data_IF_251502011741
#
_entry.id   IF_251502011741
#
_cell.length_a   1.000
_cell.length_b   1.000
_cell.length_c   1.000
_cell.angle_alpha   90.00
_cell.angle_beta   90.00
_cell.angle_gamma   90.00
#
_symmetry.space_group_name_H-M   'P 1'
#
loop_
_entity.id
_entity.type
_entity.pdbx_description
1 polymer ?
#
# COMPACT_ATOMS: atom_id res chain seq x y z
N UNK A 1 0.71 21.77 36.23
CA UNK A 1 1.79 21.55 35.55
C UNK A 1 1.31 20.05 34.03
N UNK A 2 0.53 19.72 33.34
CA UNK A 2 0.65 18.90 32.31
C UNK A 2 -0.95 19.15 31.40
N UNK A 3 -0.92 20.51 30.49
CA UNK A 3 -1.56 20.54 29.73
C UNK A 3 -0.89 21.56 29.13
N UNK A 4 -0.26 20.11 27.59
CA UNK A 4 0.39 20.74 26.33
C UNK A 4 1.27 19.63 25.45
N UNK A 5 0.28 18.54 25.31
CA UNK A 5 0.94 17.97 24.93
C UNK A 5 -0.26 16.79 23.97
N UNK A 6 -1.01 17.70 23.47
CA UNK A 6 -2.93 17.36 22.86
C UNK A 6 -2.96 17.87 21.51
N UNK A 7 -2.14 18.82 20.93
CA UNK A 7 -2.03 19.69 19.65
C UNK A 7 -0.55 19.71 18.71
N UNK A 8 -1.03 18.41 17.96
CA UNK A 8 -0.96 17.72 16.53
C UNK A 8 -2.20 17.68 15.89
N UNK A 9 -3.08 16.94 16.68
CA UNK A 9 -4.30 16.18 16.13
C UNK A 9 -5.52 16.99 15.27
N UNK A 10 -5.54 18.15 15.71
CA UNK A 10 -6.67 18.92 15.41
C UNK A 10 -7.03 19.00 13.40
N UNK A 11 -6.11 18.67 13.08
CA UNK A 11 -6.55 18.86 11.37
C UNK A 11 -7.35 18.06 10.66
N UNK A 12 -7.32 16.80 11.30
CA UNK A 12 -8.35 15.67 10.90
C UNK A 12 -10.17 16.03 10.90
N UNK A 13 -10.83 16.96 11.47
CA UNK A 13 -11.83 17.52 11.68
C UNK A 13 -12.97 18.55 11.07
N UNK A 14 -13.22 18.44 9.86
CA UNK A 14 -14.13 18.88 9.37
C UNK A 14 -15.43 18.77 9.84
N UNK A 15 -15.35 17.96 11.11
CA UNK A 15 -17.11 17.17 11.47
C UNK A 15 -16.60 17.20 13.08
N UNK A 16 -17.20 17.56 14.24
CA UNK A 16 -16.35 17.49 14.74
C UNK A 16 -16.89 16.82 16.64
N UNK A 17 -17.88 15.64 15.46
CA UNK A 17 -18.35 14.37 16.23
C UNK A 17 -17.87 13.20 16.17
N UNK A 18 -17.01 12.71 15.11
CA UNK A 18 -16.40 11.47 14.88
C UNK A 18 -15.15 11.98 15.35
N UNK A 19 -14.17 12.85 15.30
CA UNK A 19 -13.06 12.75 16.37
C UNK A 19 -13.55 12.90 17.97
N UNK A 20 -14.34 13.69 18.15
CA UNK A 20 -15.34 13.11 19.66
C UNK A 20 -15.37 11.89 19.96
N UNK A 21 -16.02 11.01 19.01
CA UNK A 21 -16.46 9.77 19.49
C UNK A 21 -15.17 8.74 19.24
N UNK A 22 -14.01 8.88 18.68
CA UNK A 22 -12.53 8.21 18.84
C UNK A 22 -11.93 8.83 20.03
N UNK A 23 -12.12 9.97 20.74
CA UNK A 23 -11.59 10.75 22.23
C UNK A 23 -12.41 9.59 23.32
N UNK A 24 -14.20 10.13 23.07
CA UNK A 24 -14.61 9.04 24.25
C UNK A 24 -14.56 7.75 24.40
N UNK A 25 -13.94 6.91 23.46
CA UNK A 25 -14.03 5.31 23.77
C UNK A 25 -12.57 4.52 23.63
N UNK A 26 -11.71 5.30 24.48
CA UNK A 26 -10.05 4.73 24.34
C UNK A 26 -9.77 3.16 23.84
N UNK A 27 -10.76 2.30 24.33
CA UNK A 27 -11.00 0.61 23.81
C UNK A 27 -10.71 1.04 22.45
N UNK A 28 -11.63 1.66 21.87
CA UNK A 28 -11.90 1.73 20.18
C UNK A 28 -10.57 2.47 19.71
N UNK A 29 -10.25 3.25 19.98
CA UNK A 29 -9.31 4.11 19.35
C UNK A 29 -8.07 3.47 19.14
N UNK A 30 -8.13 3.24 20.44
CA UNK A 30 -6.59 1.62 20.58
C UNK A 30 -6.54 0.69 19.97
N UNK A 31 -7.77 0.21 19.51
CA UNK A 31 -7.91 -1.30 18.35
C UNK A 31 -7.41 -0.31 16.67
N UNK A 32 -8.20 0.62 16.91
CA UNK A 32 -7.84 1.21 15.63
C UNK A 32 -6.54 1.75 15.13
N UNK A 33 -5.60 2.46 16.47
CA UNK A 33 -4.81 3.13 15.93
C UNK A 33 -3.73 1.43 16.02
N UNK A 34 -3.48 0.68 16.64
CA UNK A 34 -3.10 -0.91 16.85
C UNK A 34 -2.96 -1.39 15.06
N UNK A 35 -4.33 -1.36 14.82
CA UNK A 35 -4.50 -2.15 13.59
C UNK A 35 -3.83 -1.19 12.21
N UNK A 36 -4.25 0.00 12.70
CA UNK A 36 -3.23 0.98 11.43
C UNK A 36 -2.08 1.49 11.15
N UNK A 37 -1.36 0.55 12.72
CA UNK A 37 0.18 1.07 12.83
C UNK A 37 0.94 -0.96 12.50
N UNK A 38 -0.12 -1.94 12.94
CA UNK A 38 0.14 -3.19 11.96
C UNK A 38 0.57 -3.09 10.53
N UNK A 39 -0.67 -2.53 10.11
CA UNK A 39 -0.21 -2.54 8.44
C UNK A 39 0.47 -1.68 8.13
N UNK A 40 0.59 -0.33 8.77
CA UNK A 40 1.45 1.05 8.62
C UNK A 40 3.45 0.13 8.35
N UNK A 41 3.36 -0.64 9.73
CA UNK A 41 4.92 -1.79 9.51
C UNK A 41 5.04 -2.79 8.16
N UNK A 42 3.57 -3.38 8.33
CA UNK A 42 4.00 -4.48 7.14
C UNK A 42 4.22 -3.79 5.38
N UNK A 43 3.30 -2.28 5.24
CA UNK A 43 3.13 -1.74 4.04
C UNK A 43 4.29 -0.69 4.00
N UNK A 44 5.42 -0.83 5.43
CA UNK A 44 6.57 0.26 5.06
C UNK A 44 7.92 -1.28 4.76
N UNK A 45 7.33 -2.17 4.99
CA UNK A 45 8.22 -3.34 4.08
C UNK A 45 8.41 -3.49 2.70
N UNK A 46 6.79 -3.64 2.47
CA UNK A 46 6.48 -4.52 1.36
C UNK A 46 6.01 -2.75 0.12
N UNK A 47 6.29 -1.92 0.60
CA UNK A 47 6.37 -0.39 -0.49
C UNK A 47 7.66 -0.45 -0.78
N UNK A 48 8.47 -0.28 0.14
CA UNK A 48 10.00 -0.03 0.12
C UNK A 48 10.71 -1.70 -0.89
N UNK A 49 10.35 -2.26 -0.55
CA UNK A 49 10.92 -3.45 -1.78
C UNK A 49 10.05 -3.01 -2.89
N UNK A 50 8.74 -3.19 -2.80
CA UNK A 50 7.87 -2.98 -4.64
C UNK A 50 8.77 -1.79 -4.76
N UNK A 51 9.05 -0.80 -4.76
CA UNK A 51 9.13 0.38 -5.55
C UNK A 51 11.42 0.42 -5.90
N UNK A 52 11.87 -0.94 -5.30
CA UNK A 52 12.79 -1.31 -5.76
C UNK A 52 13.26 -3.00 -6.56
N UNK A 53 11.84 -2.99 -6.96
CA UNK A 53 11.70 -4.58 -7.32
C UNK A 53 11.78 -4.60 -8.48
N UNK A 54 11.78 -3.88 -9.78
CA UNK A 54 12.04 -3.74 -11.10
C UNK A 54 13.72 -3.07 -11.12
N UNK A 55 14.03 -2.32 -10.47
CA UNK A 55 15.29 -1.94 -10.14
C UNK A 55 16.58 -2.97 -9.67
N UNK A 56 16.21 -3.94 -8.30
CA UNK A 56 16.88 -4.74 -7.89
C UNK A 56 16.87 -6.35 -8.99
N UNK A 57 15.39 -6.64 -9.52
CA UNK A 57 15.65 -7.61 -9.76
C UNK A 57 15.37 -7.03 -11.81
N UNK A 58 15.97 -6.82 -12.55
CA UNK A 58 16.02 -6.59 -13.32
C UNK A 58 16.44 -7.29 -14.68
N UNK A 59 17.00 -8.21 -13.98
CA UNK A 59 17.67 -9.29 -15.09
C UNK A 59 16.18 -10.33 -15.64
N UNK A 60 16.16 -10.06 -16.80
CA UNK A 60 15.37 -11.00 -17.22
C UNK A 60 13.76 -10.19 -16.83
N UNK A 61 13.76 -8.94 -16.36
CA UNK A 61 12.64 -8.45 -16.28
C UNK A 61 11.82 -9.13 -15.12
N UNK A 62 12.54 -9.98 -14.17
CA UNK A 62 12.12 -10.93 -13.21
C UNK A 62 11.47 -9.93 -11.93
N UNK A 63 11.98 -8.87 -11.76
CA UNK A 63 11.02 -8.21 -10.90
C UNK A 63 9.88 -7.65 -11.49
N UNK A 64 9.64 -7.04 -12.26
CA UNK A 64 8.76 -6.91 -13.48
C UNK A 64 7.35 -8.03 -13.32
N UNK A 65 8.00 -9.08 -13.55
CA UNK A 65 7.45 -10.93 -13.87
C UNK A 65 6.38 -11.24 -12.18
N UNK A 66 7.54 -10.84 -11.22
CA UNK A 66 7.23 -11.43 -9.88
C UNK A 66 5.65 -10.52 -9.67
N UNK A 67 5.83 -8.54 -9.79
CA UNK A 67 4.34 -8.04 -9.28
C UNK A 67 3.54 -8.55 -10.55
N UNK A 68 3.50 -8.84 -11.67
CA UNK A 68 2.80 -9.34 -12.68
C UNK A 68 1.68 -10.38 -12.17
N UNK A 69 2.46 -10.96 -11.46
CA UNK A 69 2.03 -12.75 -10.82
C UNK A 69 1.46 -12.27 -9.47
N UNK A 70 2.03 -11.45 -8.87
CA UNK A 70 1.29 -11.15 -7.63
C UNK A 70 -0.18 -10.52 -7.94
N UNK A 71 -0.78 -9.35 -8.90
CA UNK A 71 -1.15 -9.24 -8.98
C UNK A 71 -2.53 -10.34 -9.69
N UNK A 72 -1.89 -10.92 -10.71
CA UNK A 72 -2.73 -12.33 -11.34
C UNK A 72 -3.26 -12.99 -10.57
N UNK A 73 -2.47 -12.94 -8.75
CA UNK A 73 -2.69 -14.01 -8.11
C UNK A 73 -3.62 -13.75 -7.23
N UNK A 74 -3.87 -12.16 -6.74
CA UNK A 74 -4.58 -11.13 -6.19
C UNK A 74 -6.33 -11.27 -6.59
N UNK A 75 -6.43 -11.04 -8.11
CA UNK A 75 -8.00 -11.21 -8.85
C UNK A 75 -8.89 -12.89 -8.59
N UNK A 76 -8.74 -13.88 -8.59
CA UNK A 76 -9.03 -14.84 -8.37
C UNK A 76 -8.88 -14.94 -6.44
N UNK A 77 -7.97 -14.91 -5.86
CA UNK A 77 -7.96 -15.03 -4.37
C UNK A 77 -9.01 -13.85 -3.53
N UNK A 78 -9.31 -12.58 -4.24
CA UNK A 78 -10.37 -12.26 -4.14
C UNK A 78 -12.13 -12.40 -3.70
N UNK A 79 -11.79 -13.29 -4.66
CA UNK A 79 -13.41 -14.04 -5.37
C UNK A 79 -13.70 -15.04 -4.26
N UNK A 80 -12.26 -15.93 -4.49
CA UNK A 80 -12.58 -17.48 -3.65
C UNK A 80 -12.10 -17.45 -2.28
N UNK A 81 -10.40 -16.86 -2.03
CA UNK A 81 -9.96 -16.98 -0.71
C UNK A 81 -10.66 -16.16 0.44
N UNK A 82 -10.75 -14.79 -0.22
CA UNK A 82 -11.50 -13.71 1.06
C UNK A 82 -13.00 -14.22 1.68
N UNK A 83 -13.37 -14.55 0.78
CA UNK A 83 -15.39 -14.98 1.74
C UNK A 83 -14.93 -16.56 2.49
N UNK A 84 -13.67 -17.40 2.06
CA UNK A 84 -14.13 -18.13 3.09
C UNK A 84 -12.84 -18.44 3.93
N UNK A 85 -11.78 -17.66 3.89
CA UNK A 85 -11.32 -17.11 4.72
C UNK A 85 -11.80 -16.27 6.16
N UNK A 86 -12.42 -15.39 6.01
CA UNK A 86 -13.26 -14.92 6.46
C UNK A 86 -14.42 -15.23 7.79
N UNK A 87 -14.91 -16.38 7.04
CA UNK A 87 -15.61 -17.15 7.82
C UNK A 87 -15.74 -18.29 8.35
N UNK A 88 -14.36 -18.46 8.13
CA UNK A 88 -13.79 -19.79 8.67
C UNK A 88 -12.77 -19.66 9.92
N UNK A 89 -11.94 -18.01 9.62
CA UNK A 89 -10.94 -18.04 10.76
C UNK A 89 -11.45 -16.05 11.24
N UNK A 90 -12.66 -16.19 10.99
CA UNK A 90 -12.81 -14.17 11.30
C UNK A 90 -11.74 -13.34 10.50
N UNK A 91 -11.91 -12.32 11.17
CA UNK A 91 -11.27 -11.16 10.49
C UNK A 91 -9.64 -10.77 10.92
N UNK A 92 -9.30 -10.95 12.31
CA UNK A 92 -8.14 -11.30 12.94
C UNK A 92 -7.33 -11.67 12.53
N UNK A 93 -7.75 -13.57 12.42
CA UNK A 93 -6.86 -14.61 12.24
C UNK A 93 -6.67 -14.51 10.09
N UNK A 94 -7.14 -13.98 9.64
CA UNK A 94 -7.21 -13.88 8.07
C UNK A 94 -6.36 -12.97 7.95
N UNK A 95 -6.03 -11.56 8.89
CA UNK A 95 -5.34 -10.82 8.43
C UNK A 95 -3.89 -11.06 8.93
N UNK A 96 -3.70 -11.87 9.95
CA UNK A 96 -2.41 -12.49 10.36
C UNK A 96 -1.85 -13.51 9.58
N UNK A 97 -2.51 -14.06 9.02
CA UNK A 97 -2.41 -15.59 8.10
C UNK A 97 -2.14 -14.39 6.75
N UNK A 98 -2.70 -13.51 6.25
CA UNK A 98 -2.08 -12.90 5.08
C UNK A 98 -1.10 -12.35 5.23
N UNK A 99 -0.66 -11.89 7.05
CA UNK A 99 0.60 -10.83 7.10
C UNK A 99 2.35 -11.67 7.12
N UNK A 100 1.83 -13.17 7.54
CA UNK A 100 2.66 -14.26 7.34
C UNK A 100 2.90 -14.86 5.93
N UNK A 101 2.36 -14.90 5.15
CA UNK A 101 2.37 -14.78 3.84
C UNK A 101 3.05 -13.53 3.00
N UNK A 102 3.17 -12.05 3.68
CA UNK A 102 4.41 -11.41 3.55
C UNK A 102 5.88 -11.44 3.64
N UNK A 103 5.81 -12.11 5.02
CA UNK A 103 7.03 -12.48 5.91
C UNK A 103 7.58 -13.36 4.45
N UNK A 104 7.10 -14.35 4.34
CA UNK A 104 7.65 -16.04 4.15
C UNK A 104 8.03 -15.18 2.32
N UNK A 105 7.43 -14.18 1.53
CA UNK A 105 7.59 -13.25 0.34
C UNK A 105 9.02 -12.62 0.42
N UNK A 106 8.90 -11.69 1.52
CA UNK A 106 10.34 -11.27 2.12
C UNK A 106 11.86 -12.08 2.40
N UNK A 107 11.55 -12.97 2.95
CA UNK A 107 12.02 -14.58 2.91
C UNK A 107 12.71 -14.73 1.86
N UNK A 108 11.89 -15.40 1.14
CA UNK A 108 11.73 -15.69 -0.26
C UNK A 108 12.96 -14.85 -0.82
N UNK A 109 12.57 -13.47 -0.79
CA UNK A 109 13.04 -12.40 -1.27
C UNK A 109 14.98 -12.05 -1.63
N UNK A 110 15.46 -13.15 -0.36
CA UNK A 110 16.80 -13.07 0.11
C UNK A 110 17.56 -13.54 -1.01
N UNK A 111 17.21 -15.30 -1.36
CA UNK A 111 17.54 -15.36 -2.73
C UNK A 111 17.15 -15.00 -3.71
N UNK A 112 17.15 -14.29 -4.56
CA UNK A 112 16.07 -14.01 -5.77
C UNK A 112 16.25 -14.45 -6.87
N UNK A 113 15.58 -15.21 -7.33
CA UNK A 113 15.68 -15.93 -8.64
C UNK A 113 14.14 -16.28 -8.75
N UNK A 114 14.69 -16.82 -10.45
CA UNK A 114 13.04 -17.41 -11.19
C UNK A 114 12.19 -18.23 -10.13
N UNK A 115 12.85 -19.65 -9.05
CA UNK A 115 12.19 -20.19 -8.58
C UNK A 115 11.92 -20.08 -6.84
N UNK A 116 12.26 -18.70 -6.81
CA UNK A 116 11.74 -17.71 -5.16
C UNK A 116 10.50 -17.03 -5.76
N UNK A 117 11.29 -15.68 -6.27
CA UNK A 117 10.57 -14.87 -6.82
C UNK A 117 9.12 -15.17 -7.24
N UNK A 118 8.89 -15.70 -7.82
CA UNK A 118 7.55 -16.62 -8.78
C UNK A 118 6.43 -17.06 -8.04
N UNK A 119 7.20 -17.98 -7.41
CA UNK A 119 6.35 -18.90 -6.09
C UNK A 119 5.64 -17.79 -4.83
N UNK A 120 6.85 -16.74 -4.65
CA UNK A 120 6.86 -15.71 -3.51
C UNK A 120 5.49 -14.95 -3.75
N UNK A 121 5.68 -14.13 -5.00
CA UNK A 121 4.80 -13.30 -5.58
C UNK A 121 3.41 -14.22 -5.48
N UNK A 122 3.23 -15.48 -6.38
CA UNK A 122 2.09 -15.79 -6.25
C UNK A 122 1.72 -16.33 -4.76
N UNK A 123 2.42 -16.82 -4.04
CA UNK A 123 1.73 -16.73 -2.26
C UNK A 123 1.24 -15.08 -1.73
N UNK A 124 1.96 -14.42 -2.62
CA UNK A 124 1.65 -12.81 -1.77
C UNK A 124 0.45 -12.41 -2.19
N UNK A 125 0.08 -12.41 -3.75
CA UNK A 125 -1.12 -12.50 -4.20
C UNK A 125 -2.24 -12.80 -3.56
N UNK A 126 -1.84 -14.53 -3.54
CA UNK A 126 -3.14 -15.51 -2.75
C UNK A 126 -2.84 -14.48 -0.97
N UNK A 127 -2.28 -13.98 -0.62
CA UNK A 127 -2.44 -13.58 0.61
C UNK A 127 -3.30 -12.13 1.10
N UNK A 128 -2.62 -10.79 -0.41
CA UNK A 128 -2.90 -9.92 0.00
C UNK A 128 -4.61 -9.61 -0.01
N UNK A 129 -5.28 -10.00 -1.06
CA UNK A 129 -7.00 -10.25 -0.89
C UNK A 129 -7.52 -10.48 0.02
N UNK A 130 -7.10 -11.83 0.97
CA UNK A 130 -7.75 -11.33 2.26
C UNK A 130 -7.63 -10.88 3.55
N UNK A 131 -6.29 -10.03 3.40
CA UNK A 131 -5.58 -9.58 4.34
C UNK A 131 -6.25 -8.21 3.74
N UNK A 132 -6.48 -7.83 3.06
CA UNK A 132 -7.86 -6.70 2.95
C UNK A 132 -8.41 -6.59 3.04
N UNK A 133 -9.18 -7.19 2.55
CA UNK A 133 -10.80 -7.88 2.98
C UNK A 133 -10.91 -7.86 4.72
N UNK A 134 -9.73 -8.71 5.81
CA UNK A 134 -10.38 -8.95 6.78
C UNK A 134 -9.90 -7.68 7.51
N UNK A 135 -9.29 -6.34 6.83
CA UNK A 135 -8.88 -5.51 7.32
C UNK A 135 -10.53 -4.08 7.30
N UNK A 136 -10.96 -4.16 5.76
CA UNK A 136 -11.92 -3.79 5.82
C UNK A 136 -12.99 -4.06 6.90
N UNK A 137 -13.30 -5.27 6.50
CA UNK A 137 -14.51 -6.24 7.75
C UNK A 137 -14.08 -5.61 9.19
N UNK A 138 -13.11 -5.59 9.81
CA UNK A 138 -12.82 -5.36 11.09
C UNK A 138 -13.07 -3.82 11.07
N UNK A 139 -12.65 -3.15 10.34
CA UNK A 139 -12.93 -1.25 10.11
C UNK A 139 -14.57 -1.27 10.28
N UNK A 140 -15.49 -2.19 9.26
CA UNK A 140 -16.44 -1.45 9.46
C UNK A 140 -17.39 -2.41 10.69
N UNK A 141 -16.68 -3.12 11.45
CA UNK A 141 -17.24 -3.74 12.86
C UNK A 141 -16.50 -2.71 14.03
N UNK A 142 -15.72 -2.20 13.57
CA UNK A 142 -15.32 -1.72 14.84
C UNK A 142 -16.12 0.23 14.87
N UNK A 143 -16.07 0.36 13.91
CA UNK A 143 -17.09 1.78 13.48
C UNK A 143 -18.56 1.31 14.03
N UNK A 144 -19.38 0.13 13.45
CA UNK A 144 -20.44 -0.12 14.07
C UNK A 144 -20.68 -0.45 15.16
N UNK A 145 -19.50 -0.79 16.34
CA UNK A 145 -19.71 -1.05 17.83
C UNK A 145 -19.57 0.42 18.21
N UNK A 146 -19.03 1.35 17.27
CA UNK A 146 -18.32 2.80 17.93
C UNK A 146 -19.82 3.28 17.67
N UNK A 147 -20.77 3.28 16.55
CA UNK A 147 -22.08 3.80 16.74
C UNK A 147 -23.20 3.37 17.69
N UNK A 148 -23.22 1.74 17.74
CA UNK A 148 -24.11 0.94 18.94
C UNK A 148 -23.69 2.26 20.59
N UNK A 149 -22.27 2.48 20.51
CA UNK A 149 -21.89 2.97 22.02
C UNK A 149 -22.35 4.44 21.92
N UNK A 150 -22.07 5.28 20.87
CA UNK A 150 -22.55 6.54 20.42
C UNK A 150 -24.20 6.82 21.06
N UNK A 151 -25.23 5.27 20.31
CA UNK A 151 -26.37 5.78 19.98
C UNK A 151 -27.15 5.35 21.52
N UNK A 152 -26.25 4.55 22.75
CA UNK A 152 -26.40 4.38 23.85
C UNK A 152 -25.97 5.17 25.42
N UNK A 153 -24.88 5.95 25.17
CA UNK A 153 -24.77 7.49 25.77
C UNK A 153 -25.65 8.93 24.79
N UNK A 154 -26.60 8.77 23.74
CA UNK A 154 -27.73 9.86 22.83
C UNK A 154 -28.46 9.57 24.13
N UNK A 155 -29.13 8.45 24.04
CA UNK A 155 -29.97 7.80 24.79
C UNK A 155 -30.04 8.37 26.05
N UNK A 156 -28.88 8.02 26.98
CA UNK A 156 -28.44 8.28 28.30
C UNK A 156 -28.88 9.58 28.56
N UNK A 157 -27.92 10.61 27.82
CA UNK A 157 -28.35 11.78 27.55
C UNK A 157 -29.77 12.36 27.31
N UNK A 158 -30.35 12.35 26.47
CA UNK A 158 -31.37 12.43 26.18
C UNK A 158 -32.81 12.14 27.52
N UNK A 159 -32.35 11.02 28.37
CA UNK A 159 -33.00 11.22 29.82
C UNK A 159 -32.50 12.06 31.02
N UNK A 160 -31.68 12.41 30.83
CA UNK A 160 -30.82 13.71 31.79
C UNK A 160 -31.47 14.95 30.61
N UNK A 161 -32.18 14.94 29.81
CA UNK A 161 -32.64 16.67 29.50
C UNK A 161 -31.71 17.69 28.31
N UNK A 162 -30.55 16.59 27.77
CA UNK A 162 -29.77 17.39 26.79
C UNK A 162 -30.40 17.37 25.68
N UNK A 163 -29.58 17.89 24.61
CA UNK A 163 -29.73 18.11 23.25
C UNK A 163 -29.31 17.16 22.71
N UNK A 164 -29.53 16.22 21.92
CA UNK A 164 -28.48 14.57 21.26
C UNK A 164 -27.96 15.68 20.05
N UNK A 165 -26.77 14.85 19.85
CA UNK A 165 -25.69 15.24 18.90
C UNK A 165 -25.48 14.69 17.54
N UNK A 166 -25.51 15.61 16.37
CA UNK A 166 -25.58 15.10 15.29
C UNK A 166 -24.72 13.75 14.99
N UNK A 167 -25.56 12.62 14.55
CA UNK A 167 -25.33 11.47 14.11
C UNK A 167 -24.36 12.07 12.72
N UNK A 168 -22.91 11.82 13.43
CA UNK A 168 -21.74 11.60 12.13
C UNK A 168 -21.77 10.51 11.14
N UNK A 169 -21.56 9.96 9.91
CA UNK A 169 -21.30 9.07 9.49
C UNK A 169 -20.14 8.11 9.97
N UNK A 170 -19.66 7.27 10.76
CA UNK A 170 -18.59 6.94 11.49
C UNK A 170 -17.45 6.09 11.09
N UNK A 171 -18.48 5.48 10.09
CA UNK A 171 -17.19 4.67 8.70
C UNK A 171 -16.40 5.39 7.62
N UNK A 172 -16.34 6.20 7.37
CA UNK A 172 -15.62 7.22 6.85
C UNK A 172 -14.55 7.54 7.53
N UNK A 173 -14.78 7.55 8.43
CA UNK A 173 -13.70 8.66 9.85
C UNK A 173 -12.35 7.38 9.96
N UNK A 174 -12.83 5.89 10.48
CA UNK A 174 -12.46 5.50 10.93
C UNK A 174 -11.34 4.29 9.24
N UNK A 175 -11.99 4.43 8.51
CA UNK A 175 -11.00 4.22 6.83
C UNK A 175 -9.93 5.62 6.71
N UNK A 176 -10.74 6.84 6.66
CA UNK A 176 -9.80 7.85 7.26
C UNK A 176 -8.62 8.09 7.97
N UNK A 177 -8.73 7.72 8.74
CA UNK A 177 -7.99 7.37 10.21
C UNK A 177 -6.72 6.11 9.72
N UNK A 178 -7.32 5.53 9.58
CA UNK A 178 -6.73 3.94 9.37
C UNK A 178 -5.37 4.63 7.65
N UNK A 179 -6.28 4.89 6.51
CA UNK A 179 -5.45 5.24 5.38
C UNK A 179 -4.51 6.39 5.56
N UNK A 180 -4.82 7.28 6.01
CA UNK A 180 -4.00 8.16 6.72
C UNK A 180 -2.31 7.88 7.28
N UNK A 181 -2.55 6.63 7.95
CA UNK A 181 -1.78 6.30 8.94
C UNK A 181 -0.55 5.56 7.74
N UNK A 182 -1.72 4.33 7.34
CA UNK A 182 -1.07 3.35 6.46
C UNK A 182 -0.43 4.30 5.06
N UNK A 183 -0.75 4.68 4.58
CA UNK A 183 -0.13 5.26 3.30
C UNK A 183 0.87 6.51 3.84
N UNK A 184 0.86 6.44 5.25
CA UNK A 184 2.74 6.97 5.43
C UNK A 184 3.96 5.83 5.42
N UNK A 185 3.18 4.79 5.03
CA UNK A 185 4.11 3.57 4.56
C UNK A 185 5.45 4.08 3.68
N UNK A 186 5.02 4.62 2.46
CA UNK A 186 5.27 5.21 1.69
C UNK A 186 6.78 6.22 1.76
N UNK A 187 6.53 7.00 2.99
CA UNK A 187 7.67 7.42 3.71
C UNK A 187 8.56 6.97 4.25
N UNK A 188 8.23 5.82 5.14
CA UNK A 188 9.42 5.01 6.11
C UNK A 188 9.87 4.16 5.51
N UNK A 189 9.19 3.38 4.03
CA UNK A 189 9.97 2.09 3.67
C UNK A 189 10.87 2.85 2.73
N UNK A 190 10.30 3.99 1.39
CA UNK A 190 11.25 4.56 1.14
C UNK A 190 12.84 5.01 1.83
N UNK A 191 12.59 5.70 3.05
CA UNK A 191 13.57 6.50 3.53
C UNK A 191 14.47 5.16 4.04
N UNK A 192 14.31 3.79 4.51
CA UNK A 192 14.60 2.84 5.01
C UNK A 192 15.78 2.58 3.52
N UNK A 193 14.89 2.35 2.76
CA UNK A 193 15.84 2.60 1.14
C UNK A 193 16.80 3.16 1.08
N UNK A 194 16.91 4.36 0.97
CA UNK A 194 17.61 5.78 0.80
C UNK A 194 19.13 5.54 1.60
N UNK A 195 18.65 5.32 2.91
CA UNK A 195 19.46 5.66 4.14
C UNK A 195 20.38 4.03 4.21
N UNK A 196 20.18 2.88 3.49
CA UNK A 196 20.85 1.66 3.24
C UNK A 196 21.35 1.93 2.06
N UNK A 197 20.76 2.27 0.84
CA UNK A 197 21.67 2.24 -0.51
C UNK A 197 23.07 3.50 -0.58
N UNK A 198 22.29 4.77 0.15
CA UNK A 198 23.15 5.74 -0.10
C UNK A 198 24.70 5.82 0.34
N UNK A 199 25.56 5.80 -0.53
CA UNK A 199 27.30 6.18 0.29
C UNK A 199 27.75 7.16 0.71
N UNK A 200 27.90 7.56 2.21
CA UNK A 200 28.83 8.56 2.78
C UNK A 200 30.17 8.45 3.03
N UNK A 201 30.70 8.87 1.59
CA UNK A 201 31.95 9.33 1.46
C UNK A 201 32.63 10.84 1.93
N UNK A 202 33.53 10.74 3.05
CA UNK A 202 33.86 12.08 3.92
C UNK A 202 33.68 13.62 2.93
N UNK A 203 33.13 13.87 2.27
CA UNK A 203 33.53 14.65 1.64
C UNK A 203 31.73 15.59 0.21
N UNK A 204 31.21 14.21 0.43
CA UNK A 204 29.98 14.96 0.10
C UNK A 204 29.12 13.73 -0.38
N UNK A 205 27.61 13.46 -0.57
CA UNK A 205 26.66 12.63 -0.99
C UNK A 205 27.19 11.86 -2.24
N UNK A 206 27.96 11.08 -2.36
CA UNK A 206 28.48 10.35 -3.64
C UNK A 206 27.31 9.25 -4.09
N UNK A 207 26.42 9.42 -5.13
CA UNK A 207 25.99 8.51 -5.31
C UNK A 207 26.15 7.28 -6.10
N UNK A 208 27.12 6.38 -5.17
CA UNK A 208 27.60 5.42 -6.11
C UNK A 208 26.64 4.35 -7.03
N UNK A 209 26.60 4.82 -8.14
CA UNK A 209 25.96 3.38 -9.00
C UNK A 209 26.16 4.14 -10.42
N UNK A 210 26.95 3.51 -11.24
CA UNK A 210 27.15 4.18 -12.61
C UNK A 210 26.18 4.70 -13.47
N UNK A 211 25.80 6.09 -13.36
CA UNK A 211 25.30 6.77 -14.53
C UNK A 211 25.95 6.25 -16.25
N UNK A 212 26.01 5.20 -16.49
CA UNK A 212 26.23 4.56 -17.53
C UNK A 212 25.82 5.45 -18.72
N UNK A 213 26.73 6.57 -18.96
CA UNK A 213 26.39 7.95 -20.02
C UNK A 213 25.85 7.43 -20.94
N UNK A 214 25.51 5.85 -21.91
CA UNK A 214 25.50 5.28 -22.64
C UNK A 214 23.49 4.87 -22.80
N UNK A 215 22.99 4.88 -21.49
CA UNK A 215 21.39 4.73 -21.50
C UNK A 215 20.82 5.71 -22.05
N UNK A 216 19.88 5.23 -22.50
CA UNK A 216 18.64 6.45 -23.12
C UNK A 216 17.53 6.72 -22.03
N UNK A 217 17.32 7.09 -21.23
CA UNK A 217 16.44 7.35 -20.06
C UNK A 217 15.18 7.86 -20.28
N UNK A 218 14.17 7.83 -19.57
CA UNK A 218 12.64 8.17 -19.36
C UNK A 218 12.10 7.48 -20.62
N UNK A 219 11.44 8.26 -21.80
CA UNK A 219 10.75 7.73 -22.44
C UNK A 219 11.28 6.21 -23.75
N UNK A 220 12.62 6.48 -24.02
CA UNK A 220 13.53 5.82 -24.39
C UNK A 220 13.93 4.78 -23.97
N UNK A 221 13.71 4.44 -22.59
CA UNK A 221 14.11 4.01 -21.67
C UNK A 221 13.71 2.24 -22.64
N UNK A 222 14.69 1.09 -22.64
CA UNK A 222 14.21 0.04 -23.06
C UNK A 222 15.01 -1.18 -22.06
N UNK A 223 14.46 -2.02 -21.22
CA UNK A 223 15.19 -2.98 -20.50
C UNK A 223 15.39 -4.16 -21.26
N UNK A 224 14.98 -3.92 -22.41
CA UNK A 224 15.56 -5.78 -22.99
C UNK A 224 16.87 -5.54 -24.00
N UNK A 225 17.13 -4.22 -24.03
CA UNK A 225 18.67 -4.52 -24.71
C UNK A 225 19.91 -4.19 -23.40
N UNK A 226 21.43 -4.90 -23.12
CA UNK A 226 22.09 -4.88 -23.17
C UNK A 226 22.70 -3.52 -24.26
N UNK A 227 23.29 -2.46 -23.76
CA UNK A 227 23.82 -1.23 -24.45
C UNK A 227 24.92 -2.26 -25.51
N UNK A 228 24.28 -1.83 -26.89
CA UNK A 228 25.11 -2.05 -28.24
C UNK A 228 26.97 -1.61 -27.89
N UNK A 229 27.39 -2.72 -27.31
CA UNK A 229 28.93 -2.37 -26.85
C UNK A 229 29.55 -2.56 -25.57
N UNK A 230 28.40 -2.93 -24.87
CA UNK A 230 28.56 -3.57 -23.01
C UNK A 230 29.22 -4.66 -23.25
N UNK A 231 30.39 -4.84 -22.86
CA UNK A 231 31.81 -6.08 -23.07
C UNK A 231 30.66 -6.53 -21.64
N UNK A 232 30.48 -7.41 -21.13
CA UNK A 232 30.31 -8.25 -19.93
C UNK A 232 31.20 -7.82 -18.59
N UNK A 233 31.06 -8.25 -17.97
CA UNK A 233 32.60 -7.51 -17.14
C UNK A 233 33.13 -8.82 -16.75
N UNK A 234 34.59 -8.46 -17.16
CA UNK A 234 35.80 -9.44 -17.74
C UNK A 234 36.11 -10.53 -16.91
N UNK A 235 35.91 -10.00 -15.24
CA UNK A 235 36.87 -10.78 -14.31
C UNK A 235 35.27 -11.56 -13.46
N UNK A 236 35.30 -12.58 -12.80
CA UNK A 236 34.74 -13.71 -12.13
C UNK A 236 34.72 -12.85 -10.92
N UNK A 237 35.71 -11.95 -10.30
CA UNK A 237 36.20 -11.35 -9.16
C UNK A 237 35.26 -10.08 -9.25
N UNK A 238 35.34 -8.93 -9.91
CA UNK A 238 34.22 -8.54 -9.77
C UNK A 238 32.20 -8.29 -9.63
N UNK A 239 32.17 -9.69 -10.61
CA UNK A 239 31.09 -10.28 -10.35
C UNK A 239 30.54 -10.84 -8.45
N UNK A 240 31.56 -11.32 -8.34
CA UNK A 240 31.44 -12.03 -7.10
C UNK A 240 31.04 -11.13 -5.87
N UNK A 241 31.89 -9.75 -5.72
CA UNK A 241 31.93 -8.36 -4.88
C UNK A 241 30.34 -8.04 -4.89
N UNK A 242 29.78 -8.15 -6.12
CA UNK A 242 28.33 -7.73 -6.40
C UNK A 242 27.38 -8.52 -6.39
N UNK A 243 26.11 -8.49 -5.12
CA UNK A 243 25.46 -9.10 -4.87
C UNK A 243 24.25 -8.90 -5.41
N UNK A 244 22.87 -8.92 -5.26
CA UNK A 244 22.16 -9.39 -6.09
C UNK A 244 21.41 -7.65 -6.63
N UNK A 245 21.17 -7.93 -7.82
CA UNK A 245 20.56 -6.86 -8.78
C UNK A 245 21.61 -5.67 -8.88
N UNK A 246 22.93 -6.07 -8.91
CA UNK A 246 23.97 -5.45 -8.80
C UNK A 246 24.08 -4.28 -7.81
N UNK A 247 24.32 -4.61 -6.57
CA UNK A 247 24.31 -4.14 -5.58
C UNK A 247 24.97 -4.99 -4.52
N UNK A 248 25.76 -3.92 -4.02
CA UNK A 248 27.27 -4.83 -2.96
C UNK A 248 26.13 -5.57 -2.06
N UNK A 249 26.84 -7.13 -1.88
CA UNK A 249 26.00 -7.71 -1.07
C UNK A 249 25.52 -7.27 0.39
N UNK A 250 26.46 -6.71 1.35
CA UNK A 250 26.42 -6.28 2.61
C UNK A 250 24.90 -5.29 2.38
N UNK A 251 24.83 -4.30 1.41
CA UNK A 251 23.62 -3.23 1.15
C UNK A 251 22.64 -3.87 1.04
N UNK A 252 22.52 -5.12 0.40
CA UNK A 252 21.06 -5.53 -0.32
C UNK A 252 20.76 -6.45 1.17
N UNK A 253 21.60 -7.28 1.62
CA UNK A 253 20.96 -7.66 3.22
C UNK A 253 20.97 -7.16 4.08
N UNK A 254 21.36 -5.90 4.65
CA UNK A 254 21.25 -4.73 5.27
C UNK A 254 19.88 -4.60 4.88
N UNK A 255 19.10 -4.53 3.70
CA UNK A 255 18.09 -3.79 3.81
C UNK A 255 16.93 -4.64 3.38
N UNK A 256 17.19 -6.04 2.88
CA UNK A 256 16.30 -7.00 3.89
C UNK A 256 16.25 -7.37 4.80
N UNK A 257 16.79 -7.20 5.79
CA UNK A 257 17.04 -7.73 6.88
C UNK A 257 16.14 -6.55 7.71
N UNK A 258 16.34 -5.68 7.60
CA UNK A 258 15.28 -4.22 8.06
C UNK A 258 14.31 -4.93 7.43
N UNK A 259 13.76 -4.84 6.24
CA UNK A 259 11.90 -5.12 5.88
C UNK A 259 11.33 -6.08 6.81
N UNK A 260 12.32 -7.85 6.32
CA UNK A 260 12.04 -8.45 7.55
C UNK A 260 11.96 -8.23 8.93
N UNK A 261 12.86 -7.75 9.42
CA UNK A 261 12.49 -7.46 11.09
C UNK A 261 11.06 -6.54 11.05
N UNK A 262 11.01 -5.22 10.17
CA UNK A 262 9.92 -4.33 10.19
C UNK A 262 8.93 -5.40 10.31
N UNK A 263 8.57 -6.47 9.09
CA UNK A 263 7.52 -6.75 8.66
C UNK A 263 7.53 -8.02 9.92
N UNK A 264 7.96 -8.28 10.36
CA UNK A 264 7.90 -9.51 11.96
C UNK A 264 7.27 -8.80 12.77
N UNK A 265 7.41 -7.17 12.89
CA UNK A 265 7.33 -6.29 14.26
C UNK A 265 5.77 -6.36 13.99
N UNK A 266 4.94 -6.08 12.48
CA UNK A 266 4.27 -5.98 12.02
C UNK A 266 3.21 -7.33 12.39
N UNK A 267 3.34 -8.79 12.47
CA UNK A 267 2.86 -9.97 13.10
C UNK A 267 3.17 -9.99 13.92
N UNK A 268 3.23 -9.40 15.35
CA UNK A 268 3.70 -9.03 16.45
C UNK A 268 2.40 -8.36 17.23
N UNK A 269 2.34 -6.98 16.69
CA UNK A 269 1.73 -6.11 16.95
C UNK A 269 0.09 -6.49 16.39
N UNK A 270 -0.04 -6.99 15.13
CA UNK A 270 -1.28 -7.74 14.70
C UNK A 270 -2.14 -8.52 15.75
N UNK A 271 -0.85 -9.68 16.11
CA UNK A 271 -1.25 -11.13 16.95
C UNK A 271 -1.06 -10.07 18.74
N UNK A 272 -0.84 -9.36 19.21
CA UNK A 272 -0.82 -9.12 20.80
C UNK A 272 -1.83 -7.76 20.90
N UNK A 273 -1.44 -7.12 20.17
CA UNK A 273 -2.22 -5.20 20.30
C UNK A 273 -3.57 -5.19 19.65
N UNK A 274 -4.24 -6.31 18.64
CA UNK A 274 -5.56 -6.49 18.01
C UNK A 274 -6.54 -7.03 18.58
N UNK A 275 -7.18 -6.54 19.35
CA UNK A 275 -8.31 -7.35 19.65
C UNK A 275 -9.28 -7.91 18.76
N UNK A 276 -9.88 -9.30 19.18
CA UNK A 276 -11.02 -9.90 17.96
C UNK A 276 -11.99 -9.63 18.46
N UNK A 277 -12.85 -9.45 17.33
CA UNK A 277 -13.90 -8.81 17.23
C UNK A 277 -14.93 -9.18 16.91
N UNK A 278 -14.89 -10.68 16.32
CA UNK A 278 -15.42 -11.61 15.46
C UNK A 278 -16.83 -11.41 16.14
N UNK A 279 -18.30 -11.24 15.56
CA UNK A 279 -19.82 -11.37 16.05
C UNK A 279 -19.82 -12.49 16.51
N UNK A 280 -20.77 -12.50 18.05
CA UNK A 280 -21.50 -13.74 18.50
C UNK A 280 -21.71 -14.68 17.35
N UNK A 281 -21.11 -15.48 17.10
CA UNK A 281 -22.04 -16.95 16.26
C UNK A 281 -22.72 -17.22 16.72
N UNK A 282 -23.96 -16.54 16.71
CA UNK A 282 -25.66 -16.94 17.12
C UNK A 282 -25.96 -18.04 16.63
N UNK A 283 -25.44 -19.33 16.19
CA UNK A 283 -25.62 -20.68 15.18
C UNK A 283 -24.70 -21.36 15.68
N UNK A 284 -25.54 -22.86 15.99
CA UNK A 284 -24.86 -23.58 16.09
C UNK A 284 -23.81 -24.22 14.95
N UNK A 285 -22.85 -24.87 14.90
CA UNK A 285 -21.76 -25.37 13.47
C UNK A 285 -23.01 -26.19 12.89
N UNK A 286 -24.17 -25.63 12.04
CA UNK A 286 -24.64 -26.71 11.58
C UNK A 286 -23.83 -27.39 10.82
N UNK A 287 -22.85 -28.68 10.87
CA UNK A 287 -22.25 -29.72 10.38
C UNK A 287 -22.82 -29.49 9.19
N UNK A 288 -22.65 -28.91 8.52
CA UNK A 288 -23.24 -28.79 6.69
C UNK A 288 -21.86 -29.46 6.29
N UNK A 289 -22.64 -30.46 5.55
CA UNK A 289 -21.80 -31.79 4.90
C UNK A 289 -21.19 -30.93 3.77
N UNK A 290 -20.45 -31.33 2.84
CA UNK A 290 -19.01 -31.32 2.01
C UNK A 290 -20.40 -30.46 0.91
N UNK A 291 -21.53 -31.58 0.65
CA UNK A 291 -22.45 -30.80 -0.63
C UNK A 291 -22.84 -29.69 -0.18
N UNK A 292 -23.43 -28.75 1.28
CA UNK A 292 -23.60 -28.03 1.24
C UNK A 292 -23.06 -26.55 1.62
N UNK A 293 -21.62 -26.87 1.43
CA UNK A 293 -20.50 -25.88 1.88
C UNK A 293 -20.31 -25.56 0.10
N UNK A 294 -20.03 -26.88 -0.45
CA UNK A 294 -20.61 -26.32 -2.01
C UNK A 294 -21.33 -25.47 -2.87
N UNK A 295 -22.41 -25.56 -1.77
CA UNK A 295 -23.48 -24.96 -2.59
C UNK A 295 -23.60 -23.57 -2.55
N UNK A 296 -23.35 -23.24 -1.27
CA UNK A 296 -22.99 -21.75 -0.40
C UNK A 296 -21.78 -21.41 -1.16
N UNK A 297 -20.81 -21.50 -1.34
CA UNK A 297 -19.68 -21.69 -2.21
C UNK A 297 -20.15 -21.29 -3.17
N UNK A 298 -20.53 -21.95 -4.34
CA UNK A 298 -21.53 -21.89 -5.62
C UNK A 298 -22.41 -20.30 -5.63
N UNK A 299 -23.53 -20.50 -4.65
CA UNK A 299 -24.31 -19.22 -4.24
C UNK A 299 -23.76 -17.98 -4.06
N UNK A 300 -22.80 -18.04 -3.22
CA UNK A 300 -21.72 -16.93 -3.43
C UNK A 300 -21.05 -16.32 -5.12
N UNK A 301 -20.22 -17.21 -5.43
CA UNK A 301 -19.59 -16.88 -6.46
C UNK A 301 -20.57 -16.22 -7.53
N UNK A 302 -21.99 -17.04 -7.80
CA UNK A 302 -23.30 -16.75 -8.41
C UNK A 302 -23.47 -15.31 -7.90
N UNK A 303 -23.67 -15.05 -7.00
CA UNK A 303 -23.52 -13.31 -6.29
C UNK A 303 -23.05 -13.05 -6.51
N UNK A 304 -21.80 -13.03 -6.39
CA UNK A 304 -20.29 -12.28 -7.13
C UNK A 304 -20.79 -11.71 -8.36
N UNK A 305 -20.61 -13.09 -9.02
CA UNK A 305 -20.88 -12.96 -10.57
C UNK A 305 -21.97 -12.06 -10.92
N UNK A 306 -22.95 -12.01 -10.44
CA UNK A 306 -24.44 -11.13 -11.00
C UNK A 306 -23.91 -9.97 -10.39
N UNK A 307 -22.90 -9.42 -9.79
CA UNK A 307 -22.68 -8.27 -9.15
C UNK A 307 -22.04 -7.68 -10.33
N UNK A 308 -21.04 -8.33 -10.62
CA UNK A 308 -20.24 -7.99 -11.56
C UNK A 308 -20.83 -7.41 -13.38
N UNK A 309 -22.13 -7.91 -13.59
CA UNK A 309 -22.93 -7.21 -14.00
C UNK A 309 -24.26 -6.27 -14.06
N UNK A 310 -23.86 -6.08 -12.67
CA UNK A 310 -24.23 -4.79 -12.29
C UNK A 310 -23.63 -3.30 -13.87
N UNK A 311 -24.53 -2.69 -14.17
CA UNK A 311 -24.23 -1.74 -14.75
C UNK A 311 -23.12 -0.41 -13.99
N UNK A 312 -23.25 -0.26 -12.85
CA UNK A 312 -22.34 0.68 -12.05
C UNK A 312 -21.28 -0.21 -11.84
N UNK A 313 -21.16 -1.40 -11.76
CA UNK A 313 -19.98 -1.72 -11.50
C UNK A 313 -18.82 -1.89 -12.78
N UNK A 314 -20.12 -2.51 -13.40
CA UNK A 314 -19.06 -2.47 -15.05
C UNK A 314 -18.89 -1.08 -15.72
N UNK A 315 -19.04 0.57 -15.29
CA UNK A 315 -18.21 1.54 -15.36
C UNK A 315 -17.50 2.14 -14.55
N UNK A 316 -16.97 1.17 -13.72
CA UNK A 316 -15.89 1.09 -12.56
C UNK A 316 -14.50 0.43 -13.16
N UNK A 317 -15.23 -0.79 -13.03
CA UNK A 317 -14.32 -1.22 -14.08
C UNK A 317 -12.92 -0.78 -14.43
N UNK A 318 -13.14 0.25 -15.44
CA UNK A 318 -12.17 0.58 -16.91
C UNK A 318 -11.19 1.75 -15.42
N UNK A 319 -11.96 2.43 -14.56
CA UNK A 319 -11.81 3.35 -14.24
C UNK A 319 -10.45 2.80 -12.88
N UNK A 320 -10.60 1.54 -12.20
CA UNK A 320 -9.98 0.64 -11.32
C UNK A 320 -8.73 0.45 -12.26
N UNK A 321 -9.48 -0.15 -13.25
CA UNK A 321 -7.86 -0.67 -14.12
C UNK A 321 -6.94 0.39 -14.96
N UNK A 322 -7.53 1.56 -14.87
CA UNK A 322 -6.67 2.65 -15.16
C UNK A 322 -5.90 3.08 -14.25
N UNK A 323 -6.52 3.11 -12.84
CA UNK A 323 -6.05 3.40 -11.63
C UNK A 323 -4.67 2.51 -11.03
N UNK A 324 -5.15 0.87 -11.61
CA UNK A 324 -3.90 -0.20 -11.44
C UNK A 324 -2.49 -0.51 -12.11
N UNK A 325 -2.65 0.43 -13.11
CA UNK A 325 -1.78 0.72 -14.37
C UNK A 325 -1.23 1.80 -14.10
N UNK A 326 -1.67 3.00 -13.68
CA UNK A 326 -0.89 4.08 -13.15
C UNK A 326 -0.17 3.92 -12.33
N UNK A 327 -0.52 2.91 -10.99
CA UNK A 327 0.37 2.41 -9.77
C UNK A 327 1.60 1.81 -10.61
N UNK A 328 1.29 0.53 -11.39
CA UNK A 328 2.09 0.05 -11.80
C UNK A 328 3.50 0.71 -12.91
N UNK A 329 2.93 1.58 -13.39
CA UNK A 329 3.53 2.89 -14.47
C UNK A 329 4.84 3.44 -13.05
N UNK A 330 4.24 3.80 -12.02
CA UNK A 330 4.44 4.51 -10.95
C UNK A 330 5.63 3.91 -10.30
N UNK A 331 5.32 2.81 -10.04
CA UNK A 331 6.28 1.88 -8.88
C UNK A 331 7.02 1.29 -9.79
N UNK A 332 6.97 0.41 -11.04
CA UNK A 332 7.72 -0.25 -12.04
C UNK A 332 8.81 0.83 -12.96
N UNK A 333 7.94 1.18 -14.24
CA UNK A 333 9.22 2.19 -14.95
C UNK A 333 9.27 3.24 -14.32
N UNK A 334 8.66 4.40 -14.07
CA UNK A 334 8.91 5.49 -14.01
C UNK A 334 9.97 5.48 -13.09
N UNK A 335 10.50 4.15 -11.68
CA UNK A 335 11.25 4.38 -10.59
C UNK A 335 12.71 3.74 -11.37
N UNK A 336 12.37 2.80 -12.18
CA UNK A 336 13.44 2.10 -13.12
C UNK A 336 14.02 2.88 -14.45
N UNK A 337 12.99 3.45 -14.60
CA UNK A 337 13.67 4.31 -15.99
C UNK A 337 13.35 5.62 -16.44
N UNK A 338 13.12 6.30 -15.05
CA UNK A 338 13.44 7.70 -15.41
C UNK A 338 14.03 7.95 -13.81
N UNK A 339 13.90 7.50 -13.11
CA UNK A 339 15.07 7.73 -11.55
C UNK A 339 16.10 7.13 -11.45
N UNK A 340 16.02 5.71 -11.59
CA UNK A 340 17.58 4.77 -11.57
C UNK A 340 18.10 5.01 -12.41
N UNK A 341 17.80 5.03 -14.16
CA UNK A 341 18.66 5.07 -14.50
C UNK A 341 19.47 6.32 -14.87
N UNK A 342 18.64 7.49 -14.61
CA UNK A 342 19.44 9.13 -14.43
C UNK A 342 20.28 9.14 -13.15
N UNK A 343 19.64 8.85 -11.71
CA UNK A 343 20.09 9.49 -10.40
C UNK A 343 20.76 8.86 -9.48
N UNK A 344 20.52 7.32 -10.24
CA UNK A 344 21.32 5.80 -9.57
C UNK A 344 19.77 5.19 -8.50
N UNK A 345 19.91 4.16 -8.42
CA UNK A 345 19.08 3.19 -7.21
C UNK A 345 18.90 3.91 -6.31
N UNK A 346 19.57 4.25 -5.47
CA UNK A 346 19.55 5.04 -3.83
C UNK A 346 18.46 6.51 -3.79
N UNK A 347 18.60 6.94 -5.24
CA UNK A 347 17.32 8.00 -5.52
C UNK A 347 16.19 7.47 -5.96
N UNK A 348 16.18 6.64 -5.87
CA UNK A 348 14.66 5.94 -6.09
C UNK A 348 13.77 6.20 -4.55
N UNK A 349 14.60 5.89 -3.52
CA UNK A 349 14.13 5.81 -2.40
C UNK A 349 13.57 7.82 -2.04
N UNK A 350 14.38 8.42 -2.67
CA UNK A 350 14.41 10.13 -2.39
C UNK A 350 12.98 10.61 -2.95
N UNK A 351 13.49 10.33 -4.23
CA UNK A 351 12.08 10.36 -4.78
C UNK A 351 10.56 10.29 -4.44
N UNK A 352 10.87 8.74 -3.69
CA UNK A 352 9.67 7.71 -3.75
C UNK A 352 9.02 8.58 -2.13
N UNK A 353 10.03 9.21 -1.52
CA UNK A 353 9.41 10.20 0.01
C UNK A 353 8.78 11.16 -0.68
N UNK A 354 8.76 11.87 -1.61
CA UNK A 354 8.08 13.32 -2.03
C UNK A 354 6.71 13.01 -2.90
N UNK A 355 6.74 11.30 -3.32
CA UNK A 355 5.70 11.21 -3.48
C UNK A 355 4.45 10.37 -2.72
N UNK A 356 5.19 9.49 -0.97
CA UNK A 356 4.71 9.80 0.11
C UNK A 356 4.25 10.98 1.03
N UNK A 357 4.92 11.57 0.84
CA UNK A 357 4.51 12.98 1.80
C UNK A 357 3.48 13.55 0.75
N UNK A 358 3.45 13.90 -0.32
CA UNK A 358 1.89 14.06 -1.34
C UNK A 358 0.78 13.05 -0.89
N UNK A 359 1.01 12.18 -1.48
CA UNK A 359 0.02 10.95 -0.39
C UNK A 359 -0.76 11.37 0.32
N UNK A 360 0.13 11.70 1.58
CA UNK A 360 -0.31 12.11 3.40
C UNK A 360 -1.70 13.23 2.91
N UNK A 361 -0.62 14.19 2.58
CA UNK A 361 -1.26 15.80 2.43
C UNK A 361 -2.57 15.60 1.51
N UNK A 362 -2.34 15.25 0.34
CA UNK A 362 -3.72 15.27 -0.52
C UNK A 362 -5.07 14.32 0.23
N UNK A 363 -4.60 13.09 0.70
CA UNK A 363 -5.87 12.38 1.04
C UNK A 363 -6.38 13.25 2.16
N UNK A 364 -5.63 14.06 3.50
CA UNK A 364 -6.34 14.76 4.29
C UNK A 364 -7.45 15.68 3.80
N UNK A 365 -6.93 16.54 2.74
CA UNK A 365 -7.39 17.53 1.90
C UNK A 365 -8.51 16.46 0.76
N UNK A 366 -8.45 15.86 0.29
CA UNK A 366 -9.23 15.23 -0.59
C UNK A 366 -10.56 14.87 0.30
N UNK A 367 -11.18 14.64 1.18
CA UNK A 367 -11.99 14.20 1.52
C UNK A 367 -12.78 15.31 2.41
N UNK A 368 -12.33 16.54 2.41
CA UNK A 368 -12.56 17.81 2.76
C UNK A 368 -12.84 18.61 1.40
N UNK A 369 -12.46 18.28 0.27
CA UNK A 369 -12.71 19.34 -1.19
C UNK A 369 -13.69 18.18 -1.74
N UNK A 370 -13.54 16.92 -1.23
CA UNK A 370 -15.40 16.26 -1.51
C UNK A 370 -16.34 16.35 -0.75
N UNK A 371 -16.30 16.76 0.25
CA UNK A 371 -17.38 17.24 0.82
C UNK A 371 -18.24 18.64 0.66
N UNK A 372 -17.28 19.75 0.29
CA UNK A 372 -16.97 21.18 -0.13
C UNK A 372 -17.76 20.89 -1.64
N UNK A 373 -17.31 20.39 -2.23
CA UNK A 373 -17.29 20.43 -3.72
C UNK A 373 -18.00 19.31 -4.46
N UNK A 374 -18.35 18.49 -3.90
CA UNK A 374 -18.53 16.40 -4.26
C UNK A 374 -17.86 15.94 -4.74
N UNK A 375 -17.94 14.45 -4.80
CA UNK A 375 -16.86 13.17 -4.65
C UNK A 375 -16.21 13.40 -6.58
N UNK A 376 -17.80 13.50 -7.20
CA UNK A 376 -17.27 13.58 -8.81
C UNK A 376 -16.17 14.45 -9.50
N UNK A 377 -16.40 15.74 -9.20
CA UNK A 377 -15.19 17.19 -9.83
C UNK A 377 -13.99 16.60 -9.56
N UNK A 378 -14.06 16.13 -7.99
CA UNK A 378 -12.74 15.59 -7.52
C UNK A 378 -11.97 14.52 -8.24
N UNK A 379 -12.71 13.85 -8.39
CA UNK A 379 -11.90 12.51 -9.05
C UNK A 379 -11.91 12.72 -10.75
N UNK A 380 -12.46 13.74 -10.89
CA UNK A 380 -12.52 14.06 -12.92
C UNK A 380 -11.50 15.20 -12.58
N UNK A 381 -10.88 15.78 -11.48
CA UNK A 381 -9.66 16.56 -12.17
C UNK A 381 -8.28 15.62 -11.52
N UNK A 382 -8.58 14.29 -10.79
CA UNK A 382 -7.25 13.68 -10.93
C UNK A 382 -7.41 12.94 -11.95
N UNK A 383 -7.98 12.60 -12.85
CA UNK A 383 -8.36 11.69 -13.86
C UNK A 383 -7.58 12.37 -15.02
N UNK A 384 -7.65 13.95 -14.97
CA UNK A 384 -7.29 14.73 -15.98
C UNK A 384 -5.43 14.94 -15.50
N UNK A 385 -5.62 15.16 -14.12
CA UNK A 385 -4.14 15.49 -13.82
C UNK A 385 -3.24 13.46 -13.93
N UNK A 386 -3.83 13.42 -13.94
CA UNK A 386 -3.01 11.69 -14.22
C UNK A 386 -2.71 11.47 -15.75
N UNK A 387 -3.94 11.43 -16.76
CA UNK A 387 -3.83 11.69 -18.18
C UNK A 387 -2.62 12.79 -18.53
N UNK A 388 -2.68 13.89 -17.89
CA UNK A 388 -1.27 14.58 -18.60
C UNK A 388 -0.56 14.28 -18.01
N UNK A 389 -0.32 13.49 -16.99
CA UNK A 389 1.30 13.25 -16.53
C UNK A 389 1.47 12.10 -17.37
N UNK A 390 0.82 11.30 -17.67
CA UNK A 390 1.26 9.88 -18.66
C UNK A 390 1.75 10.69 -20.15
N UNK A 391 0.76 11.23 -20.51
CA UNK A 391 1.69 12.12 -21.65
C UNK A 391 2.20 13.09 -21.45
N UNK A 392 2.42 13.48 -20.84
CA UNK A 392 3.25 14.38 -20.62
C UNK A 392 5.21 13.67 -20.41
N UNK A 393 5.10 12.34 -19.32
CA UNK A 393 5.89 11.23 -20.06
C UNK A 393 6.50 11.01 -21.16
N UNK A 394 5.90 11.09 -22.37
CA UNK A 394 5.72 10.42 -23.75
C UNK A 394 7.13 11.50 -24.23
N UNK A 395 6.92 12.94 -23.87
CA UNK A 395 7.75 13.53 -24.66
C UNK A 395 8.98 14.26 -23.65
N UNK A 396 9.19 13.82 -22.47
CA UNK A 396 9.83 14.15 -21.32
C UNK A 396 11.29 13.65 -21.80
N UNK A 397 12.04 14.22 -22.12
CA UNK A 397 13.75 14.22 -21.93
C UNK A 397 14.36 14.25 -20.07
N UNK A 398 14.81 12.98 -19.80
CA UNK A 398 15.24 13.32 -18.22
C UNK A 398 16.53 13.79 -18.34
N UNK A 399 17.13 14.34 -17.57
CA UNK A 399 18.33 15.39 -17.60
C UNK A 399 19.34 14.72 -16.27
N UNK A 400 20.34 14.53 -16.09
CA UNK A 400 20.83 13.85 -14.69
C UNK A 400 20.86 15.03 -13.80
N UNK A 401 20.91 16.39 -13.94
CA UNK A 401 20.60 17.41 -13.40
C UNK A 401 19.83 18.49 -13.97
N UNK A 402 19.05 19.34 -13.17
CA UNK A 402 18.97 19.05 -11.79
C UNK A 402 17.49 18.23 -11.27
N UNK A 403 17.58 17.33 -10.37
CA UNK A 403 17.27 16.31 -10.18
C UNK A 403 15.17 16.65 -9.73
N UNK A 404 15.12 18.08 -9.29
CA UNK A 404 14.00 18.36 -8.29
C UNK A 404 12.37 18.21 -9.49
N UNK A 405 12.88 18.57 -11.18
CA UNK A 405 11.55 17.39 -11.73
C UNK A 405 11.29 16.07 -11.80
N UNK A 406 12.13 15.62 -11.22
CA UNK A 406 11.83 14.15 -10.58
C UNK A 406 11.28 14.09 -9.32
N UNK A 407 11.32 15.01 -7.96
CA UNK A 407 10.51 15.03 -7.38
C UNK A 407 9.26 16.00 -7.70
N UNK A 408 9.12 16.56 -8.35
CA UNK A 408 7.56 17.22 -9.01
C UNK A 408 6.78 16.45 -10.06
N UNK A 409 7.29 15.36 -10.37
CA UNK A 409 6.61 14.53 -11.21
C UNK A 409 5.85 13.43 -9.94
N UNK A 410 6.66 12.99 -8.92
CA UNK A 410 6.41 12.11 -7.83
C UNK A 410 5.76 13.12 -7.50
N UNK A 411 5.38 13.81 -6.63
CA UNK A 411 4.52 14.71 -5.87
C UNK A 411 3.36 14.53 -6.79
N UNK A 412 3.22 14.93 -8.12
CA UNK A 412 1.74 15.06 -8.62
C UNK A 412 1.20 13.50 -8.92
N UNK A 413 1.78 12.46 -8.53
CA UNK A 413 1.27 11.27 -9.45
C UNK A 413 0.98 11.10 -7.36
N UNK A 414 1.48 11.24 -6.44
CA UNK A 414 1.04 11.15 -5.28
C UNK A 414 0.18 11.58 -4.52
N UNK A 415 -0.46 12.50 -5.23
CA UNK A 415 -1.38 13.65 -5.53
C UNK A 415 -2.77 12.82 -5.52
N UNK A 416 -2.71 12.03 -7.05
CA UNK A 416 -3.37 12.17 -7.51
C UNK A 416 -3.85 10.68 -7.08
N UNK A 417 -2.81 9.59 -6.64
CA UNK A 417 -2.72 8.33 -6.50
C UNK A 417 -3.90 8.28 -4.68
N UNK A 418 -3.12 9.49 -4.24
CA UNK A 418 -4.12 9.45 -2.56
C UNK A 418 -5.87 9.73 -3.00
N UNK A 419 -6.18 10.07 -4.14
CA UNK A 419 -7.58 11.06 -4.12
C UNK A 419 -8.13 9.52 -5.05
N UNK A 420 -7.25 8.70 -5.68
CA UNK A 420 -8.08 7.47 -5.90
C UNK A 420 -8.48 6.92 -4.59
N UNK A 421 -7.48 6.41 -3.90
CA UNK A 421 -7.14 5.41 -2.45
C UNK A 421 -8.62 5.94 -1.63
N UNK A 422 -8.60 7.68 -1.67
CA UNK A 422 -9.50 8.04 -0.75
C UNK A 422 -10.88 8.34 -1.27
N UNK A 423 -11.17 8.49 -2.38
CA UNK A 423 -12.36 8.29 -2.88
C UNK A 423 -12.98 7.04 -3.20
N UNK A 424 -12.83 5.99 -3.76
CA UNK A 424 -12.58 4.97 -4.32
C UNK A 424 -13.02 3.73 -3.53
N UNK A 425 -11.98 3.95 -1.88
CA UNK A 425 -12.58 3.08 -1.06
C UNK A 425 -13.14 3.89 -0.03
#
# INVERSE_FOLDING_TARGET
CQRNLARPFVVMAGSSSGARLLLSSPKIARSLLSLSMSFLLMFTSYQGLASLQSSINSVGGLGTAGLAVTYACVVPSSLLVSPLALDWLGAKWTMLLGMLGYVIYFLLSLAPGWATIIPGSALLGLCGAPLWAGMSLYTVQLAAIADAEAAADDKGRQNNGDKGGKKVATLPVFFGVFFTIVTSCNIWGNLISYLTLVDRSDGGVSNSTAAISNFSCGYRFCPAKPAAGAEAPTSDAEVEALGPGGLPAVKFYTLMSCFIATAVVSVLVMFFLVDRNDPPKNEEPVKAGTQQQVSQLLERLRKALAQLVDPRQLLLVPLTINAGLSQAFSLGDFTEGFVACTSGIASVGLVMISYGVSQVVTGLLAGQAAARVGPAPVLLSALMGLLAMEVGSLFWEVLPQPEWPLHGMAVAWGAVDSVWVTLLN
#
